data_IF_424053643656
#
_entry.id   IF_424053643656
#
_cell.length_a   1.000
_cell.length_b   1.000
_cell.length_c   1.000
_cell.angle_alpha   90.00
_cell.angle_beta   90.00
_cell.angle_gamma   90.00
#
_symmetry.space_group_name_H-M   'P 1'
#
loop_
_entity.id
_entity.type
_entity.pdbx_description
1 polymer ?
#
# COMPACT_ATOMS: atom_id res chain seq x y z
N UNK A 1 29.12 8.69 -20.25
CA UNK A 1 28.57 10.22 -20.83
C UNK A 1 26.96 9.80 -21.00
N UNK A 2 26.58 8.46 -21.90
CA UNK A 2 25.17 8.01 -22.80
C UNK A 2 24.41 7.31 -21.57
N UNK A 3 25.31 6.28 -20.50
CA UNK A 3 24.79 5.80 -19.32
C UNK A 3 24.03 7.00 -17.72
N UNK A 4 25.45 7.81 -17.75
CA UNK A 4 24.69 9.23 -17.07
C UNK A 4 23.22 9.81 -17.40
N UNK A 5 23.62 10.43 -18.80
CA UNK A 5 22.33 11.10 -19.42
C UNK A 5 21.03 10.25 -19.45
N UNK A 6 20.61 9.12 -19.53
CA UNK A 6 20.23 8.05 -19.51
C UNK A 6 19.18 7.94 -18.33
N UNK A 7 20.28 7.97 -16.98
CA UNK A 7 20.13 8.10 -15.56
C UNK A 7 19.24 9.39 -15.37
N UNK A 8 19.68 10.57 -15.82
CA UNK A 8 19.32 11.34 -15.69
C UNK A 8 18.00 11.99 -15.81
N UNK A 9 17.81 11.50 -17.43
CA UNK A 9 16.60 11.57 -17.77
C UNK A 9 15.34 10.98 -17.44
N UNK A 10 16.13 9.42 -16.78
CA UNK A 10 14.96 8.41 -16.46
C UNK A 10 14.19 9.12 -14.86
N UNK A 11 14.99 9.63 -14.15
CA UNK A 11 15.31 10.34 -12.76
C UNK A 11 14.37 11.64 -12.98
N UNK A 12 14.51 12.68 -13.97
CA UNK A 12 13.72 13.21 -14.37
C UNK A 12 12.23 13.18 -15.18
N UNK A 13 11.98 11.83 -15.52
CA UNK A 13 10.98 11.85 -15.83
C UNK A 13 9.68 11.36 -14.42
N UNK A 14 10.66 10.98 -13.79
CA UNK A 14 10.13 10.39 -11.80
C UNK A 14 9.64 11.87 -11.22
N UNK A 15 10.35 12.75 -11.35
CA UNK A 15 10.62 13.99 -10.68
C UNK A 15 9.60 14.70 -11.03
N UNK A 16 9.21 14.58 -12.97
CA UNK A 16 8.09 15.84 -13.32
C UNK A 16 6.79 14.88 -12.72
N UNK A 17 6.62 13.39 -12.70
CA UNK A 17 5.47 12.81 -12.68
C UNK A 17 5.41 12.81 -11.29
N UNK A 18 6.05 12.78 -10.24
CA UNK A 18 5.59 12.92 -8.74
C UNK A 18 5.18 14.32 -8.62
N UNK A 19 5.80 15.90 -9.15
CA UNK A 19 5.73 16.85 -9.00
C UNK A 19 4.64 17.58 -9.49
N UNK A 20 3.90 16.94 -10.96
CA UNK A 20 3.00 17.37 -11.42
C UNK A 20 1.10 16.53 -10.72
N UNK A 21 1.93 15.85 -9.67
CA UNK A 21 0.62 15.90 -8.44
C UNK A 21 -0.42 16.77 -7.79
N UNK A 22 -1.01 16.79 -7.45
CA UNK A 22 -2.05 17.65 -6.85
C UNK A 22 -2.16 17.26 -5.12
N UNK A 23 -0.35 17.64 -4.89
CA UNK A 23 -0.28 17.13 -3.57
C UNK A 23 -0.79 18.71 -2.66
N UNK A 24 -1.39 17.38 -1.20
CA UNK A 24 -2.10 18.51 -0.26
C UNK A 24 -0.96 18.12 1.23
N UNK A 25 -0.97 18.71 2.07
CA UNK A 25 -0.51 18.43 3.29
C UNK A 25 -1.10 19.08 4.07
N UNK A 26 -1.26 17.87 5.40
CA UNK A 26 -1.76 18.35 6.59
C UNK A 26 -0.90 17.93 7.80
N UNK A 27 -1.31 18.91 9.38
CA UNK A 27 -0.68 18.60 10.34
C UNK A 27 -1.19 18.11 10.82
N UNK A 28 -0.51 16.92 11.49
CA UNK A 28 -1.13 16.03 12.82
C UNK A 28 0.10 16.51 13.86
N UNK A 29 -0.63 15.68 14.96
CA UNK A 29 0.47 15.26 16.36
C UNK A 29 1.28 14.88 16.05
N UNK A 30 2.00 13.77 14.93
CA UNK A 30 3.14 13.06 14.93
C UNK A 30 3.93 14.10 13.39
N UNK A 31 3.37 14.81 13.04
CA UNK A 31 4.16 16.08 11.80
C UNK A 31 2.78 16.15 10.72
N UNK A 32 3.65 16.63 9.82
CA UNK A 32 3.29 17.03 8.16
C UNK A 32 2.83 15.74 7.88
N UNK A 33 1.60 15.21 7.29
CA UNK A 33 1.55 14.27 6.29
C UNK A 33 0.59 14.54 5.53
N UNK A 34 1.51 14.19 4.07
CA UNK A 34 1.63 14.62 2.39
C UNK A 34 0.17 13.71 1.85
N UNK A 35 -0.42 13.99 1.43
CA UNK A 35 -1.36 13.29 0.76
C UNK A 35 -2.57 13.45 -0.52
N UNK A 36 -2.82 13.14 -1.24
CA UNK A 36 -3.28 12.90 -2.76
C UNK A 36 -5.40 13.43 -1.80
N UNK A 37 -6.00 13.91 -2.64
CA UNK A 37 -7.32 13.80 -2.81
C UNK A 37 -8.14 14.02 -3.71
N UNK A 38 -8.52 13.70 -4.31
CA UNK A 38 -9.30 13.50 -5.56
C UNK A 38 -10.44 12.66 -6.05
N UNK A 39 -11.48 13.19 -6.98
CA UNK A 39 -12.57 12.72 -7.23
C UNK A 39 -13.60 13.28 -6.25
N UNK A 40 -14.88 12.97 -6.05
CA UNK A 40 -16.07 13.25 -5.40
C UNK A 40 -17.17 12.17 -4.61
N UNK A 41 -17.72 11.98 -4.21
CA UNK A 41 -18.07 10.75 -3.15
C UNK A 41 -18.46 10.63 -2.48
N UNK A 42 -18.45 9.51 -1.61
CA UNK A 42 -18.34 8.77 -0.22
C UNK A 42 -16.51 8.48 -0.60
N UNK A 43 -16.42 9.01 1.00
CA UNK A 43 -14.71 8.62 1.13
C UNK A 43 -14.48 7.52 1.09
N UNK A 44 -13.00 7.03 0.23
CA UNK A 44 -12.47 5.97 0.32
C UNK A 44 -10.71 6.36 0.79
N UNK A 45 -10.34 5.68 1.76
CA UNK A 45 -9.29 6.34 2.46
C UNK A 45 -8.48 4.87 1.96
N UNK A 46 -7.26 5.48 1.30
CA UNK A 46 -6.11 4.07 0.18
C UNK A 46 -5.02 3.98 1.21
N UNK A 47 -4.39 3.10 1.64
CA UNK A 47 -2.96 3.09 2.16
C UNK A 47 -2.00 1.87 1.31
N UNK A 48 -1.00 2.49 1.02
CA UNK A 48 0.00 2.00 0.04
C UNK A 48 0.93 1.24 0.42
N UNK A 49 1.84 -0.18 -0.29
CA UNK A 49 2.61 -0.59 0.25
C UNK A 49 3.67 -0.10 0.20
N UNK A 50 5.04 -1.26 0.38
CA UNK A 50 6.27 -0.59 0.67
C UNK A 50 6.72 -0.11 -0.78
N UNK A 51 7.66 1.16 -0.93
CA UNK A 51 8.27 1.32 -1.88
C UNK A 51 7.30 2.98 -2.59
N UNK A 52 6.11 2.25 -2.36
CA UNK A 52 5.29 3.09 -2.52
C UNK A 52 5.40 4.74 -2.06
N UNK A 53 4.36 5.10 -2.23
CA UNK A 53 3.78 6.43 -1.70
C UNK A 53 2.01 6.84 -1.91
N UNK A 54 1.57 7.95 -1.87
CA UNK A 54 0.60 8.49 -2.24
C UNK A 54 0.14 8.54 -3.73
N UNK A 55 1.58 8.53 -4.21
CA UNK A 55 1.53 8.28 -5.83
C UNK A 55 1.29 6.87 -6.74
N UNK A 56 1.83 6.49 -6.16
CA UNK A 56 1.74 4.85 -6.08
C UNK A 56 0.51 4.37 -5.43
N UNK A 57 -0.15 4.64 -4.70
CA UNK A 57 -1.16 4.12 -3.81
C UNK A 57 -2.46 4.47 -4.81
N UNK A 58 -2.33 6.29 -5.13
CA UNK A 58 -3.34 6.14 -6.43
C UNK A 58 -3.08 5.48 -7.57
N UNK A 59 -1.98 5.02 -8.42
CA UNK A 59 -1.97 4.71 -9.71
C UNK A 59 -2.11 2.86 -9.30
N UNK A 60 -1.34 2.38 -8.63
CA UNK A 60 -1.07 1.11 -8.56
C UNK A 60 -2.17 0.22 -7.22
N UNK A 61 -2.77 1.10 -7.18
CA UNK A 61 -4.24 0.27 -5.78
C UNK A 61 -5.37 0.90 -6.44
N UNK A 62 -5.22 2.52 -5.88
CA UNK A 62 -6.62 2.93 -5.71
C UNK A 62 -7.77 2.97 -7.56
N UNK A 63 -6.67 3.27 -8.51
CA UNK A 63 -7.04 3.40 -10.10
C UNK A 63 -7.59 2.05 -10.64
N UNK A 64 -7.20 0.73 -9.74
CA UNK A 64 -6.61 -0.61 -9.85
C UNK A 64 -8.54 -1.20 -9.14
N UNK A 65 -8.33 -0.83 -8.30
CA UNK A 65 -9.47 -1.32 -7.10
C UNK A 65 -10.77 -0.87 -6.29
N UNK A 66 -10.62 0.76 -6.92
CA UNK A 66 -11.54 1.66 -6.57
C UNK A 66 -12.63 1.49 -7.17
N UNK A 67 -13.97 1.75 -7.80
CA UNK A 67 -14.57 2.31 -8.85
C UNK A 67 -14.71 3.55 -8.75
N UNK A 68 -15.18 3.91 -9.60
CA UNK A 68 -15.47 5.64 -10.47
C UNK A 68 -16.60 6.19 -9.49
N UNK A 69 -16.39 7.59 -9.02
CA UNK A 69 -17.30 8.26 -8.68
C UNK A 69 -17.31 8.18 -6.62
N UNK A 70 -15.99 7.91 -6.20
CA UNK A 70 -15.96 7.58 -4.79
C UNK A 70 -14.68 8.98 -4.63
N UNK A 71 -14.48 9.92 -3.56
CA UNK A 71 -13.28 10.42 -2.65
C UNK A 71 -12.44 9.63 -2.51
N UNK A 72 -10.86 9.76 -3.17
CA UNK A 72 -9.70 9.21 -2.62
C UNK A 72 -8.91 9.95 -2.24
N UNK A 73 -8.84 9.29 -0.92
CA UNK A 73 -7.80 9.74 0.11
C UNK A 73 -6.95 9.22 0.34
N UNK A 74 -5.36 9.42 -0.02
CA UNK A 74 -4.24 9.26 -0.43
C UNK A 74 -2.88 9.53 0.38
N UNK A 75 -3.14 8.82 1.96
CA UNK A 75 -1.74 9.61 2.30
C UNK A 75 -0.48 8.86 2.28
N UNK A 76 0.24 9.63 1.84
CA UNK A 76 1.74 8.81 1.66
C UNK A 76 1.98 8.34 3.45
N UNK A 77 2.68 7.27 3.77
CA UNK A 77 2.64 6.54 4.98
C UNK A 77 4.24 7.71 5.78
N UNK A 78 4.62 7.26 6.93
CA UNK A 78 5.50 7.77 7.49
C UNK A 78 6.80 7.90 6.76
N UNK A 79 7.31 8.74 6.51
CA UNK A 79 8.44 8.77 5.90
C UNK A 79 8.74 8.79 4.47
N UNK A 80 7.22 8.85 4.15
CA UNK A 80 7.58 8.78 2.18
C UNK A 80 7.34 9.68 1.60
N UNK A 81 8.15 10.41 1.37
CA UNK A 81 7.73 11.68 -0.29
C UNK A 81 7.46 12.84 0.96
N UNK A 82 6.57 13.52 1.30
CA UNK A 82 6.56 14.76 2.33
C UNK A 82 5.98 14.81 3.50
N UNK A 83 6.02 13.40 3.58
CA UNK A 83 5.58 13.19 5.10
C UNK A 83 6.44 12.80 6.00
N UNK A 84 6.47 13.43 7.27
CA UNK A 84 7.08 12.87 8.35
C UNK A 84 7.38 12.01 8.97
N UNK A 85 8.75 11.47 9.05
CA UNK A 85 8.88 10.56 9.83
C UNK A 85 9.22 11.17 11.83
N UNK A 86 8.35 10.76 12.54
CA UNK A 86 7.98 10.95 14.06
C UNK A 86 9.91 10.31 14.49
N UNK A 87 9.52 11.21 15.90
CA UNK A 87 10.88 10.70 16.71
C UNK A 87 10.78 9.22 16.90
N UNK A 88 8.87 8.93 17.46
CA UNK A 88 9.03 7.72 18.02
C UNK A 88 7.91 7.11 17.12
N UNK A 89 8.35 6.69 15.97
CA UNK A 89 7.55 5.80 14.66
C UNK A 89 6.89 4.20 15.08
N UNK A 90 5.83 4.63 15.05
CA UNK A 90 5.22 3.06 15.36
C UNK A 90 4.03 2.49 14.38
N UNK A 91 3.51 1.97 13.98
CA UNK A 91 1.79 1.45 13.74
C UNK A 91 1.18 1.90 14.16
N UNK A 92 0.55 2.21 15.47
CA UNK A 92 -0.35 2.63 16.08
C UNK A 92 -0.16 3.95 16.07
N UNK A 93 0.90 4.72 16.14
CA UNK A 93 0.86 6.12 16.16
C UNK A 93 0.81 6.20 14.45
N UNK A 94 1.24 5.85 13.81
CA UNK A 94 1.02 5.56 11.90
C UNK A 94 -0.60 5.68 11.77
N UNK A 95 -1.83 4.77 12.90
CA UNK A 95 -3.32 4.46 12.39
C UNK A 95 -3.87 5.84 12.97
N UNK A 96 -3.38 6.42 14.35
CA UNK A 96 -3.42 7.73 15.10
C UNK A 96 -3.38 8.73 14.32
N UNK A 97 -2.42 9.00 13.79
CA UNK A 97 -2.17 10.38 12.28
C UNK A 97 -2.88 10.31 10.96
N UNK A 98 -3.63 8.90 10.76
CA UNK A 98 -4.88 8.66 9.99
C UNK A 98 -5.95 9.23 10.38
N UNK A 99 -6.09 9.15 11.70
CA UNK A 99 -7.55 9.64 12.14
C UNK A 99 -7.40 10.86 12.26
N UNK A 100 -6.98 11.31 12.70
CA UNK A 100 -6.38 12.75 12.69
C UNK A 100 -6.17 13.29 11.09
N UNK A 101 -5.75 12.63 10.09
CA UNK A 101 -6.04 13.35 8.63
C UNK A 101 -7.68 13.38 8.59
N UNK A 102 -8.58 12.75 8.72
CA UNK A 102 -9.54 12.06 8.55
C UNK A 102 -9.94 13.62 9.16
N UNK A 103 -9.99 13.76 10.97
CA UNK A 103 -10.42 14.73 11.04
C UNK A 103 -10.14 16.15 10.44
N UNK A 104 -8.40 16.09 10.17
CA UNK A 104 -8.72 17.64 9.16
C UNK A 104 -9.52 17.42 7.78
N UNK A 105 -9.80 16.88 7.22
CA UNK A 105 -10.66 16.69 6.16
C UNK A 105 -12.16 16.30 6.34
N UNK A 106 -12.58 16.32 7.37
CA UNK A 106 -14.15 16.68 7.66
C UNK A 106 -14.52 15.15 7.35
N UNK A 107 -13.94 14.06 7.20
CA UNK A 107 -14.07 12.71 7.55
C UNK A 107 -13.97 12.02 8.50
N UNK A 108 -15.70 11.60 9.23
CA UNK A 108 -16.45 11.23 10.09
C UNK A 108 -15.88 9.54 9.86
N UNK A 109 -15.82 8.99 8.71
CA UNK A 109 -15.24 7.57 8.50
C UNK A 109 -15.16 7.11 6.59
N UNK A 110 -14.63 5.98 6.85
CA UNK A 110 -14.44 5.50 5.14
C UNK A 110 -14.28 3.97 5.20
N UNK A 111 -14.62 3.65 3.87
CA UNK A 111 -13.73 2.04 3.20
C UNK A 111 -12.67 2.36 3.01
N UNK A 112 -11.78 1.29 3.81
CA UNK A 112 -10.22 1.31 3.78
C UNK A 112 -9.62 0.73 2.83
N UNK A 113 -9.00 0.91 2.03
CA UNK A 113 -8.46 0.25 1.19
C UNK A 113 -7.10 -0.05 1.75
N UNK A 114 -6.00 -0.96 1.33
CA UNK A 114 -4.66 -1.49 2.21
C UNK A 114 -4.39 -2.39 1.34
N UNK A 115 -3.05 -2.22 0.80
CA UNK A 115 -1.93 -3.01 -0.10
C UNK A 115 -0.83 -3.46 0.93
N UNK A 116 -0.62 -4.66 1.07
CA UNK A 116 0.97 -5.16 1.19
C UNK A 116 0.98 -5.01 3.35
N UNK A 117 1.95 -3.68 2.94
CA UNK A 117 2.63 -3.45 3.91
C UNK A 117 2.03 -2.48 4.63
N UNK A 118 0.93 -1.62 3.77
CA UNK A 118 0.03 -0.99 4.13
C UNK A 118 -0.78 -1.18 5.35
N UNK A 119 -1.83 -2.60 4.82
CA UNK A 119 -2.32 -3.45 5.63
C UNK A 119 -2.05 -4.07 7.01
N UNK A 120 -0.63 -3.50 7.57
CA UNK A 120 -0.21 -3.58 9.17
C UNK A 120 -1.06 -2.03 9.37
N UNK A 121 -0.78 -0.91 8.85
CA UNK A 121 -1.53 -0.14 9.35
C UNK A 121 -2.96 0.24 9.24
N UNK A 122 -3.50 -0.40 8.37
CA UNK A 122 -4.71 -0.17 8.27
C UNK A 122 -5.12 -1.25 9.34
N UNK A 123 -4.86 -2.09 9.47
CA UNK A 123 -5.21 -2.75 10.64
C UNK A 123 -5.38 -2.20 12.04
N UNK A 124 -4.14 -1.47 12.61
CA UNK A 124 -3.97 -0.82 13.44
C UNK A 124 -5.14 0.65 13.47
N UNK A 125 -5.46 0.69 12.49
CA UNK A 125 -6.53 2.18 12.01
C UNK A 125 -7.88 1.29 12.47
N UNK A 126 -8.09 0.17 12.25
CA UNK A 126 -9.43 -0.56 12.30
C UNK A 126 -9.92 -1.04 13.27
N UNK A 127 -8.63 -1.33 14.27
CA UNK A 127 -8.77 -1.75 16.24
C UNK A 127 -8.21 -0.67 16.92
N UNK A 128 -7.61 0.62 16.46
CA UNK A 128 -7.91 1.54 17.37
C UNK A 128 -8.82 2.74 17.36
N UNK A 129 -9.71 3.10 15.79
CA UNK A 129 -10.19 3.68 15.59
C UNK A 129 -11.43 2.77 14.68
N UNK A 130 -12.17 1.87 15.62
CA UNK A 130 -13.27 1.43 14.94
C UNK A 130 -14.32 2.36 14.06
N UNK A 131 -14.71 3.29 15.09
CA UNK A 131 -15.65 4.56 14.29
C UNK A 131 -15.19 4.96 12.97
N UNK A 132 -14.34 5.11 12.71
CA UNK A 132 -13.70 5.56 11.24
C UNK A 132 -13.61 4.51 10.46
N UNK A 133 -13.59 3.49 10.42
CA UNK A 133 -13.51 2.03 9.53
C UNK A 133 -14.87 1.54 9.05
N UNK A 134 -15.43 1.76 7.75
CA UNK A 134 -17.21 1.76 7.94
C UNK A 134 -16.58 -0.09 6.90
N UNK A 135 -15.71 -0.39 6.41
CA UNK A 135 -15.37 -2.11 6.21
C UNK A 135 -13.46 -1.84 5.48
N UNK A 136 -12.85 -2.76 5.58
CA UNK A 136 -11.63 -2.81 5.46
C UNK A 136 -11.70 -3.85 4.41
N UNK A 137 -10.65 -2.87 2.89
CA UNK A 137 -10.59 -4.20 2.07
C UNK A 137 -8.86 -4.84 1.94
N UNK A 138 -8.17 -5.32 2.01
CA UNK A 138 -6.82 -5.65 2.13
C UNK A 138 -6.63 -6.75 1.24
N UNK A 139 -5.68 -6.07 -0.39
CA UNK A 139 -5.14 -6.47 -1.05
C UNK A 139 -3.78 -6.74 -1.04
N UNK A 140 -3.75 -8.69 -1.06
CA UNK A 140 -1.95 -8.90 -1.42
C UNK A 140 -1.13 -8.52 0.26
N UNK A 141 -2.57 -8.52 0.87
CA UNK A 141 -2.09 -8.04 2.93
C UNK A 141 -0.75 -8.75 3.12
N UNK A 142 0.46 -8.12 3.65
CA UNK A 142 0.85 -8.50 4.84
C UNK A 142 0.67 -8.91 5.55
N UNK A 143 0.74 -10.80 6.06
CA UNK A 143 0.16 -11.45 6.91
C UNK A 143 1.01 -11.89 8.10
N UNK A 144 0.90 -12.07 9.05
CA UNK A 144 1.03 -13.03 10.41
C UNK A 144 2.41 -13.92 9.54
N UNK A 145 3.54 -14.24 10.08
CA UNK A 145 4.22 -15.47 9.78
C UNK A 145 5.28 -14.57 8.14
N UNK A 146 4.40 -13.62 7.71
CA UNK A 146 5.38 -13.27 6.16
C UNK A 146 6.47 -12.20 6.59
N UNK A 147 6.75 -12.22 7.79
CA UNK A 147 7.93 -11.16 7.38
C UNK A 147 8.99 -11.44 8.58
N UNK A 148 10.43 -11.53 8.31
CA UNK A 148 11.07 -11.78 9.83
C UNK A 148 12.27 -10.96 9.90
N UNK A 149 12.57 -10.46 10.39
CA UNK A 149 14.17 -9.95 10.32
C UNK A 149 15.48 -10.97 10.18
N UNK A 150 15.27 -12.13 10.28
CA UNK A 150 16.08 -12.88 9.61
C UNK A 150 16.78 -13.04 8.16
N UNK A 151 17.88 -12.58 7.81
CA UNK A 151 18.52 -12.43 6.70
C UNK A 151 18.30 -11.09 6.02
N UNK A 152 17.53 -10.35 6.93
CA UNK A 152 17.89 -8.76 6.49
C UNK A 152 18.99 -8.07 6.85
N UNK A 153 19.62 -6.77 6.13
CA UNK A 153 20.81 -6.82 5.93
C UNK A 153 20.52 -5.68 7.15
N UNK A 154 21.70 -5.21 7.77
CA UNK A 154 21.67 -3.98 8.76
C UNK A 154 21.41 -2.84 8.18
N UNK A 155 20.24 -2.00 9.09
CA UNK A 155 19.94 -0.92 8.88
C UNK A 155 20.48 0.41 8.14
N UNK A 156 22.07 0.04 8.30
CA UNK A 156 22.87 1.06 7.50
C UNK A 156 23.36 0.23 6.07
N UNK A 157 23.19 -0.70 6.04
CA UNK A 157 23.35 -1.17 4.89
C UNK A 157 22.26 -1.06 3.75
N UNK A 158 21.33 -1.19 4.45
CA UNK A 158 19.72 -1.03 3.75
C UNK A 158 19.60 0.35 3.18
N UNK A 159 19.86 1.27 3.94
CA UNK A 159 19.64 2.59 3.73
C UNK A 159 20.54 3.28 2.39
N UNK A 160 22.14 2.63 2.48
CA UNK A 160 23.17 2.61 1.70
C UNK A 160 22.44 2.22 0.16
N UNK A 161 22.05 1.07 0.05
CA UNK A 161 21.00 0.17 -0.98
C UNK A 161 19.85 1.58 -1.45
N UNK A 162 18.96 1.07 -0.90
CA UNK A 162 17.62 1.95 -1.21
C UNK A 162 17.55 3.05 -0.51
N UNK A 163 18.37 3.92 -0.19
CA UNK A 163 18.68 4.87 -0.24
C UNK A 163 18.85 6.01 -1.39
N UNK A 164 19.85 5.15 -2.35
CA UNK A 164 20.68 5.52 -3.73
C UNK A 164 20.07 5.30 -5.07
N UNK A 165 19.42 6.77 -5.65
CA UNK A 165 18.75 6.50 -6.65
C UNK A 165 19.85 5.99 -7.89
N UNK A 166 21.18 6.26 -8.29
CA UNK A 166 21.91 5.61 -8.86
C UNK A 166 21.89 4.01 -8.80
N UNK A 167 21.51 3.46 -7.86
CA UNK A 167 21.97 1.91 -7.47
C UNK A 167 20.62 1.29 -7.69
N UNK A 168 19.72 1.82 -7.61
CA UNK A 168 18.18 1.12 -8.08
C UNK A 168 18.01 1.26 -8.99
N UNK A 169 18.51 2.72 -9.78
CA UNK A 169 17.96 3.08 -11.26
C UNK A 169 18.93 1.68 -12.32
N UNK A 170 20.26 1.28 -11.61
CA UNK A 170 21.29 0.15 -11.81
C UNK A 170 20.46 -0.37 -12.08
N UNK A 171 19.89 -1.15 -11.10
CA UNK A 171 19.65 -2.46 -10.79
C UNK A 171 17.97 -2.42 -11.51
N UNK A 172 17.32 -1.55 -11.33
CA UNK A 172 16.07 -1.86 -12.23
C UNK A 172 16.40 -1.75 -14.11
N UNK A 173 17.46 -1.29 -14.63
CA UNK A 173 17.47 -1.37 -16.10
C UNK A 173 18.70 -2.71 -16.00
N UNK A 174 19.41 -2.62 -15.68
CA UNK A 174 20.11 -3.76 -15.97
C UNK A 174 20.22 -5.36 -15.30
N UNK A 175 19.35 -4.81 -14.75
CA UNK A 175 19.15 -6.49 -13.63
C UNK A 175 17.86 -6.70 -13.46
N UNK A 176 17.13 -6.08 -13.82
CA UNK A 176 15.77 -7.29 -13.52
C UNK A 176 15.18 -7.55 -12.81
N UNK A 177 15.39 -8.62 -13.19
CA UNK A 177 15.49 -10.23 -12.75
C UNK A 177 15.86 -10.46 -11.28
N UNK A 178 17.17 -9.65 -11.01
CA UNK A 178 17.83 -9.43 -9.50
C UNK A 178 16.60 -8.71 -8.16
N UNK A 179 16.54 -8.06 -8.99
CA UNK A 179 15.53 -6.77 -8.37
C UNK A 179 13.98 -7.62 -7.62
N UNK A 180 13.59 -8.04 -9.15
CA UNK A 180 12.63 -9.15 -8.80
C UNK A 180 12.75 -10.04 -7.36
N UNK A 181 13.53 -10.97 -7.54
CA UNK A 181 14.24 -12.21 -6.99
C UNK A 181 14.48 -11.85 -5.28
N UNK A 182 15.44 -10.34 -5.22
CA UNK A 182 15.47 -10.04 -4.16
C UNK A 182 13.82 -9.15 -3.48
N UNK A 183 12.75 -8.74 -3.74
CA UNK A 183 11.74 -8.21 -3.38
C UNK A 183 11.16 -9.35 -3.08
N UNK A 184 10.56 -10.57 -4.20
CA UNK A 184 9.87 -11.26 -3.97
C UNK A 184 8.42 -11.10 -4.81
N UNK A 185 8.33 -9.69 -4.13
CA UNK A 185 6.31 -9.05 -4.46
C UNK A 185 6.61 -8.59 -6.18
N UNK A 186 7.81 -8.51 -6.88
CA UNK A 186 8.18 -8.01 -8.22
C UNK A 186 8.28 -9.03 -9.18
N UNK A 187 7.91 -10.74 -8.55
CA UNK A 187 7.87 -11.82 -9.16
C UNK A 187 6.64 -11.78 -10.27
N UNK A 188 6.40 -12.48 -11.40
CA UNK A 188 5.59 -12.60 -12.23
C UNK A 188 6.16 -14.16 -11.74
N UNK A 189 4.70 -14.63 -11.24
CA UNK A 189 4.91 -16.10 -11.40
C UNK A 189 4.37 -16.97 -12.85
N UNK A 190 5.33 -18.25 -12.86
CA UNK A 190 4.98 -18.97 -14.27
C UNK A 190 3.51 -19.54 -14.25
N UNK A 191 3.11 -19.27 -15.75
CA UNK A 191 2.15 -19.51 -16.03
C UNK A 191 1.28 -18.14 -16.12
N UNK A 192 1.08 -17.36 -15.52
CA UNK A 192 -0.13 -16.29 -15.77
C UNK A 192 -0.08 -15.54 -16.80
N UNK A 193 -1.64 -15.99 -17.34
CA UNK A 193 -2.19 -14.77 -18.58
C UNK A 193 -1.67 -13.39 -18.50
N UNK A 194 -0.59 -12.59 -19.03
CA UNK A 194 -0.07 -11.45 -19.12
C UNK A 194 -1.46 -10.61 -20.02
N UNK A 195 -2.43 -9.66 -19.37
CA UNK A 195 -3.00 -9.13 -20.18
C UNK A 195 -2.82 -7.55 -20.55
N UNK A 196 -2.70 -7.02 -21.57
CA UNK A 196 -2.36 -5.49 -22.15
C UNK A 196 -2.49 -4.37 -21.35
N UNK A 197 -1.55 -3.86 -20.20
CA UNK A 197 -1.08 -3.33 -19.58
C UNK A 197 -0.30 -3.97 -18.08
N UNK A 198 -0.13 -5.42 -18.04
CA UNK A 198 0.49 -5.99 -17.04
C UNK A 198 1.95 -5.51 -16.81
N UNK A 199 2.81 -5.49 -17.93
CA UNK A 199 4.09 -5.27 -18.05
C UNK A 199 4.32 -3.92 -17.80
N UNK A 200 3.63 -2.84 -18.05
CA UNK A 200 3.69 -1.49 -17.91
C UNK A 200 3.25 -1.14 -16.20
N UNK A 201 2.75 -1.78 -15.87
CA UNK A 201 2.50 -2.19 -14.11
C UNK A 201 3.38 -2.91 -13.29
N UNK A 202 4.05 -4.25 -13.86
CA UNK A 202 5.33 -4.21 -13.46
C UNK A 202 6.73 -3.37 -13.19
N UNK A 203 6.68 -2.53 -14.67
CA UNK A 203 7.56 -1.25 -15.66
C UNK A 203 7.61 -0.17 -13.88
N UNK A 204 6.04 0.30 -13.95
CA UNK A 204 5.73 1.13 -13.16
C UNK A 204 6.02 0.96 -11.37
N UNK A 205 6.15 -0.69 -11.16
CA UNK A 205 6.62 -1.12 -9.84
C UNK A 205 7.39 -1.03 -9.10
N UNK A 206 8.02 -1.19 -10.51
CA UNK A 206 10.07 -1.48 -10.46
C UNK A 206 10.38 0.11 -9.93
N UNK A 207 9.59 1.12 -10.82
CA UNK A 207 10.28 2.61 -10.96
C UNK A 207 9.58 3.20 -9.44
N UNK A 208 8.86 2.49 -9.23
CA UNK A 208 8.21 3.26 -7.53
C UNK A 208 9.65 3.52 -6.18
N UNK A 209 10.33 2.32 -6.92
CA UNK A 209 11.69 2.81 -5.76
C UNK A 209 12.70 4.27 -6.16
N UNK A 210 12.25 4.88 -7.05
CA UNK A 210 13.19 6.48 -7.74
C UNK A 210 12.41 6.74 -6.62
N UNK A 211 13.35 7.96 -6.73
CA UNK A 211 13.71 9.23 -5.53
C UNK A 211 13.71 8.31 -4.27
N UNK A 212 14.60 7.93 -4.26
CA UNK A 212 15.23 6.26 -3.64
C UNK A 212 15.00 7.25 -1.93
N UNK A 213 16.16 8.55 -2.19
CA UNK A 213 16.23 9.48 -0.88
C UNK A 213 15.01 10.39 0.01
N UNK A 214 13.86 10.08 -0.95
CA UNK A 214 12.75 10.59 -0.50
C UNK A 214 11.48 9.36 0.03
N UNK A 215 12.24 7.90 -0.35
CA UNK A 215 11.32 6.93 -0.01
C UNK A 215 11.65 6.45 1.01
N UNK A 216 12.90 6.13 1.92
CA UNK A 216 13.93 4.86 2.68
C UNK A 216 13.36 5.22 3.79
N UNK A 217 13.18 6.39 4.80
CA UNK A 217 12.88 6.26 5.73
C UNK A 217 11.80 5.50 5.85
N UNK A 218 10.33 5.91 5.42
CA UNK A 218 9.53 4.87 5.14
C UNK A 218 9.51 3.15 5.09
N UNK A 219 10.34 3.09 3.90
CA UNK A 219 10.99 1.68 3.47
C UNK A 219 11.79 0.78 4.68
N UNK A 220 12.45 1.73 5.71
CA UNK A 220 13.10 1.53 6.69
C UNK A 220 12.42 1.07 8.01
N UNK A 221 11.01 2.09 8.44
CA UNK A 221 9.77 1.80 9.46
C UNK A 221 9.17 0.85 8.52
N UNK A 222 8.73 0.37 7.55
CA UNK A 222 8.21 -0.75 6.90
C UNK A 222 9.33 -1.92 7.13
N UNK A 223 10.16 -2.32 6.75
CA UNK A 223 11.18 -3.31 6.73
C UNK A 223 11.61 -3.86 8.34
N UNK A 224 11.49 -3.31 8.87
CA UNK A 224 12.23 -3.23 10.62
C UNK A 224 11.44 -2.93 11.57
N UNK A 225 10.20 -2.43 11.18
CA UNK A 225 9.15 -2.09 12.22
C UNK A 225 7.85 -2.50 12.08
N UNK A 226 7.05 -2.28 10.57
CA UNK A 226 5.54 -2.00 10.21
C UNK A 226 5.54 -3.89 10.08
N UNK A 227 5.79 -3.99 9.40
CA UNK A 227 6.38 -5.39 8.66
C UNK A 227 5.82 -6.32 9.69
N UNK A 228 6.72 -5.80 10.95
CA UNK A 228 7.12 -7.11 11.79
C UNK A 228 5.40 -7.34 12.82
N UNK A 229 5.02 -5.87 12.56
CA UNK A 229 3.77 -6.24 13.65
C UNK A 229 2.74 -6.58 13.61
N UNK A 230 2.33 -7.16 12.46
CA UNK A 230 1.06 -8.21 11.71
C UNK A 230 1.47 -9.11 12.60
N UNK A 231 2.52 -9.61 13.17
CA UNK A 231 2.78 -10.94 13.60
C UNK A 231 2.18 -10.63 14.93
N UNK A 232 1.77 -9.82 15.78
CA UNK A 232 1.15 -9.69 17.41
C UNK A 232 0.06 -8.43 17.30
N UNK A 233 -0.54 -8.20 15.32
CA UNK A 233 -2.19 -7.71 15.72
C UNK A 233 -2.58 -8.84 16.65
N UNK A 234 -3.84 -8.19 17.82
CA UNK A 234 -5.09 -8.88 17.74
C UNK A 234 -6.35 -9.00 16.90
N UNK A 235 -6.05 -9.94 15.78
CA UNK A 235 -7.47 -10.36 14.57
C UNK A 235 -8.45 -9.92 14.85
N UNK A 236 -8.91 -10.90 15.97
CA UNK A 236 -9.81 -10.81 16.69
C UNK A 236 -10.69 -9.54 17.33
N UNK A 237 -9.86 -8.35 17.21
CA UNK A 237 -10.29 -7.09 17.73
C UNK A 237 -10.73 -6.29 16.59
N UNK A 238 -10.34 -6.50 15.28
CA UNK A 238 -11.02 -5.41 14.00
C UNK A 238 -12.69 -6.09 13.69
N UNK A 239 -13.19 -4.81 14.12
CA UNK A 239 -14.80 -5.00 14.13
C UNK A 239 -15.36 -4.73 13.18
N UNK A 240 -14.42 -4.15 11.94
CA UNK A 240 -15.04 -3.21 10.64
C UNK A 240 -14.76 -5.04 9.68
N UNK A 241 -16.12 -4.77 8.93
CA UNK A 241 -16.32 -5.70 8.31
C UNK A 241 -15.36 -5.75 6.94
N UNK A 242 -14.49 -6.92 7.06
CA UNK A 242 -13.14 -7.23 6.36
C UNK A 242 -13.39 -7.53 5.18
N UNK A 243 -12.88 -7.27 3.88
CA UNK A 243 -12.78 -8.20 2.56
C UNK A 243 -10.95 -8.41 2.23
N UNK A 244 -10.34 -9.69 2.27
CA UNK A 244 -9.24 -10.18 1.69
C UNK A 244 -9.46 -10.80 0.48
N UNK A 245 -8.79 -9.80 -0.67
CA UNK A 245 -7.85 -10.36 -1.92
C UNK A 245 -6.82 -10.48 -1.95
N UNK A 246 -6.58 -12.00 -2.12
CA UNK A 246 -4.79 -12.57 -2.23
C UNK A 246 -5.02 -13.61 -3.24
N UNK A 247 -3.84 -12.93 -3.80
CA UNK A 247 -3.21 -14.59 -4.81
C UNK A 247 -2.88 -15.86 -4.28
N UNK A 248 -3.37 -16.97 -4.74
CA UNK A 248 -3.11 -18.32 -4.21
C UNK A 248 -0.94 -18.77 -4.31
N UNK A 249 -0.89 -18.08 -5.78
CA UNK A 249 0.41 -18.18 -5.74
C UNK A 249 1.07 -16.65 -6.04
N UNK A 250 1.19 -16.12 -4.54
CA UNK A 250 1.90 -14.78 -4.05
C UNK A 250 3.09 -15.19 -3.41
N UNK A 251 4.16 -14.83 -4.09
CA UNK A 251 5.60 -15.28 -3.72
C UNK A 251 6.16 -14.61 -2.37
N UNK A 252 5.01 -13.81 -2.50
CA UNK A 252 5.32 -12.70 -0.97
C UNK A 252 4.34 -13.42 0.58
N UNK A 253 3.59 -12.95 0.82
CA UNK A 253 2.79 -12.94 1.76
C UNK A 253 2.14 -14.46 1.35
N UNK A 254 2.20 -15.51 2.17
CA UNK A 254 1.63 -16.35 2.35
C UNK A 254 0.52 -17.01 1.88
N UNK A 255 -0.44 -17.52 0.82
CA UNK A 255 -2.14 -17.90 0.71
C UNK A 255 -2.84 -18.05 2.29
N UNK A 256 -1.82 -19.42 2.66
CA UNK A 256 -2.49 -20.02 3.84
C UNK A 256 -2.26 -18.96 4.85
N UNK A 257 -1.58 -18.55 5.11
CA UNK A 257 -1.62 -17.03 6.30
C UNK A 257 -2.46 -16.16 5.90
N UNK A 258 -3.01 -15.67 4.48
CA UNK A 258 -3.92 -15.21 4.43
C UNK A 258 -5.44 -15.64 4.67
N UNK A 259 -5.49 -17.14 4.76
CA UNK A 259 -6.79 -17.79 4.66
C UNK A 259 -6.57 -18.01 6.48
N UNK A 260 -5.85 -17.93 7.36
CA UNK A 260 -5.77 -17.90 8.77
C UNK A 260 -6.00 -16.85 9.28
N UNK A 261 -5.85 -15.82 8.65
CA UNK A 261 -5.82 -14.25 8.77
C UNK A 261 -7.44 -14.04 8.75
N UNK A 262 -8.19 -14.72 7.51
CA UNK A 262 -9.95 -14.72 7.58
C UNK A 262 -10.27 -15.34 8.21
N UNK A 263 -9.58 -15.97 8.88
CA UNK A 263 -10.96 -16.99 10.14
C UNK A 263 -10.66 -16.49 11.24
N UNK A 264 -9.56 -15.56 12.09
CA UNK A 264 -9.21 -14.63 12.83
C UNK A 264 -9.90 -13.55 12.96
N UNK A 265 -10.07 -12.95 11.79
CA UNK A 265 -10.92 -11.39 11.75
C UNK A 265 -12.53 -12.19 11.51
N UNK A 266 -13.45 -11.76 12.90
CA UNK A 266 -14.70 -12.09 13.06
C UNK A 266 -15.68 -11.91 11.96
N UNK A 267 -15.23 -10.66 10.92
CA UNK A 267 -16.22 -10.39 10.14
C UNK A 267 -15.21 -10.60 8.51
N UNK A 268 -14.98 -11.69 8.01
CA UNK A 268 -13.91 -11.40 7.70
C UNK A 268 -14.20 -12.27 6.14
N UNK A 269 -14.18 -11.91 4.86
CA UNK A 269 -14.05 -12.58 3.63
C UNK A 269 -12.96 -12.86 3.14
N UNK A 270 -12.51 -14.08 2.33
CA UNK A 270 -11.28 -13.99 1.87
C UNK A 270 -11.80 -14.28 0.32
N UNK A 271 -11.30 -13.48 -0.74
CA UNK A 271 -11.30 -14.02 -2.57
C UNK A 271 -9.96 -14.21 -2.81
N UNK A 272 -10.21 -15.61 -3.23
CA UNK A 272 -8.55 -16.31 -4.05
C UNK A 272 -8.75 -15.72 -5.29
N UNK A 273 -7.65 -15.96 -5.15
CA UNK A 273 -7.22 -14.89 -7.07
C UNK A 273 -6.44 -16.42 -7.39
N UNK A 274 -6.71 -17.20 -8.72
CA UNK A 274 -6.23 -18.44 -8.50
C UNK A 274 -4.75 -18.16 -9.01
N UNK A 275 -4.30 -16.78 -9.68
CA UNK A 275 -2.96 -16.79 -9.94
C UNK A 275 -2.57 -14.97 -10.12
N UNK A 276 -1.08 -14.81 -9.87
CA UNK A 276 -1.41 -13.01 -10.53
C UNK A 276 0.14 -12.83 -9.43
N UNK A 277 0.12 -13.57 -8.31
CA UNK A 277 1.75 -12.78 -7.59
C UNK A 277 1.01 -11.80 -6.80
N UNK A 278 1.77 -11.45 -6.49
CA UNK A 278 1.62 -9.87 -5.02
C UNK A 278 1.73 -8.72 -5.85
N UNK A 279 1.23 -8.74 -7.36
CA UNK A 279 0.87 -7.50 -8.05
C UNK A 279 -1.05 -7.78 -8.73
N UNK A 280 -1.09 -9.06 -8.45
CA UNK A 280 -2.36 -8.96 -8.88
C UNK A 280 -2.59 -9.12 -10.58
N UNK A 281 -1.56 -9.54 -11.43
CA UNK A 281 -1.50 -9.53 -12.91
C UNK A 281 -2.57 -10.88 -13.87
N UNK A 282 -2.57 -10.11 -14.52
CA UNK A 282 -3.95 -11.13 -15.38
C UNK A 282 -5.56 -10.47 -15.23
N UNK A 283 -6.13 -11.32 -15.48
CA UNK A 283 -7.26 -11.03 -15.44
C UNK A 283 -7.97 -11.26 -14.79
N UNK A 284 -9.03 -10.21 -13.19
CA UNK A 284 -9.51 -10.33 -12.23
C UNK A 284 -10.89 -9.96 -12.24
N UNK A 285 -11.14 -9.67 -13.20
CA UNK A 285 -12.73 -8.87 -13.26
C UNK A 285 -13.79 -9.51 -12.45
N UNK A 286 -14.47 -10.37 -12.26
CA UNK A 286 -14.81 -10.90 -11.33
C UNK A 286 -14.86 -10.73 -9.95
N UNK A 287 -13.58 -10.80 -9.14
CA UNK A 287 -12.87 -10.77 -7.50
C UNK A 287 -13.27 -9.28 -7.93
N UNK A 288 -12.59 -8.35 -8.74
CA UNK A 288 -12.54 -6.59 -8.50
C UNK A 288 -14.24 -6.44 -8.82
N UNK A 289 -15.37 -7.08 -9.18
CA UNK A 289 -16.87 -6.54 -9.14
C UNK A 289 -17.03 -7.17 -7.70
N UNK A 290 -16.48 -8.55 -6.82
CA UNK A 290 -17.00 -8.24 -5.39
C UNK A 290 -16.07 -7.45 -4.83
N UNK A 291 -14.93 -6.83 -4.75
CA UNK A 291 -14.16 -5.92 -4.03
C UNK A 291 -15.15 -4.54 -4.71
N UNK A 292 -15.81 -4.04 -5.64
CA UNK A 292 -16.38 -2.79 -5.74
C UNK A 292 -17.88 -2.99 -4.89
N UNK A 293 -18.08 -4.27 -5.01
CA UNK A 293 -19.68 -4.09 -4.49
C UNK A 293 -19.57 -4.20 -2.88
N UNK A 294 -18.57 -4.94 -2.04
CA UNK A 294 -17.64 -5.13 -0.78
C UNK A 294 -17.81 -2.97 -0.44
N UNK A 295 -17.14 -2.45 -1.59
CA UNK A 295 -16.77 -1.05 -1.19
C UNK A 295 -17.85 0.12 -1.17
N UNK A 296 -19.17 -0.31 -2.43
CA UNK A 296 -20.48 -0.17 -2.45
C UNK A 296 -21.05 0.20 -1.34
N UNK A 297 -21.82 -1.14 -0.55
CA UNK A 297 -22.04 -1.73 0.29
C UNK A 297 -21.89 -0.87 2.01
N UNK A 298 -20.48 -0.80 1.82
CA UNK A 298 -19.73 -0.04 3.19
C UNK A 298 -19.53 1.18 2.67
N UNK A 299 -20.02 1.93 1.97
CA UNK A 299 -19.62 3.35 1.70
C UNK A 299 -20.74 4.09 1.83
N UNK A 300 -22.47 3.89 2.00
CA UNK A 300 -23.55 4.54 2.30
C UNK A 300 -23.48 5.42 3.59
N UNK A 301 -23.73 6.17 3.77
CA UNK A 301 -24.12 6.59 5.01
C UNK A 301 -25.24 5.75 5.52
N UNK A 302 -25.95 5.51 6.12
CA UNK A 302 -27.39 5.32 7.04
C UNK A 302 -28.08 6.34 6.65
N UNK A 303 -29.26 6.11 6.27
CA UNK A 303 -29.90 7.00 6.04
C UNK A 303 -30.54 7.67 6.99
N UNK A 304 -31.08 7.14 7.96
CA UNK A 304 -31.10 7.14 9.45
C UNK A 304 -30.29 8.63 9.95
N UNK A 305 -28.68 8.44 9.54
CA UNK A 305 -27.75 9.36 10.24
C UNK A 305 -27.92 10.77 9.32
N UNK A 306 -28.52 10.97 8.25
CA UNK A 306 -28.78 12.06 7.27
C UNK A 306 -30.15 13.16 7.69
N UNK A 307 -30.34 13.14 8.60
CA UNK A 307 -31.08 13.97 9.46
C UNK A 307 -30.90 14.82 9.83
#
# INVERSE_FOLDING_TARGET
MIVFERYRRDLDVERRRVASLPWRSANTSFGPIEYLDRGEGAPVFVVHGITQAADGGLRDLAEEVVPNGYRLIIPSRFGYLGSAMPENPSVEAQADAFAELMDTLGVEAAVVVAASAGSTSALHLAIRHPERVRGLVLVSANVPGSHQLKGMPPKPVFRSIFGSDPILWALITYAPGLIARLSKVLVVPEGVDLVPGDEDKVVRAMRNVLLAKRRVAGELFDAYVSNLEVNRIELTQVQAPTLILHARDDPGPPYASAVEMSHHIPDAQLIPVESGGHMLLGTHADELKEVARFIEDHSEVPSDLAR
#
